data_IF_752382964238
#
_entry.id   IF_752382964238
#
_cell.length_a   1.000
_cell.length_b   1.000
_cell.length_c   1.000
_cell.angle_alpha   90.00
_cell.angle_beta   90.00
_cell.angle_gamma   90.00
#
_symmetry.space_group_name_H-M   'P 1'
#
loop_
_entity.id
_entity.type
_entity.pdbx_description
1 polymer ?
#
# COMPACT_ATOMS: atom_id res chain seq x y z
N UNK A 1 10.88 15.57 23.80
CA UNK A 1 10.14 16.21 22.99
C UNK A 1 9.74 15.07 21.57
N UNK A 2 8.89 13.95 22.52
CA UNK A 2 8.42 12.62 21.44
C UNK A 2 7.45 13.60 19.92
N UNK A 3 7.40 13.41 19.22
CA UNK A 3 6.19 13.99 18.23
C UNK A 3 5.56 12.00 17.82
N UNK A 4 5.03 12.39 17.75
CA UNK A 4 3.85 10.80 17.98
C UNK A 4 3.80 10.95 16.32
N UNK A 5 4.27 10.46 15.28
CA UNK A 5 3.77 9.99 14.06
C UNK A 5 1.97 9.26 13.95
N UNK A 6 0.95 9.61 12.98
CA UNK A 6 0.38 8.93 13.08
C UNK A 6 0.23 7.73 12.12
N UNK A 7 -0.30 6.94 13.67
CA UNK A 7 -0.81 5.38 12.93
C UNK A 7 -0.90 5.28 11.68
N UNK A 8 -0.56 4.46 10.72
CA UNK A 8 -1.52 4.72 8.96
C UNK A 8 -2.23 3.60 9.56
N UNK A 9 -3.66 3.94 9.15
CA UNK A 9 -4.28 2.78 9.15
C UNK A 9 -3.99 1.11 7.79
N UNK A 10 -4.05 0.36 8.39
CA UNK A 10 -4.27 -0.76 7.67
C UNK A 10 -5.70 -0.57 6.59
N UNK A 11 -4.74 -1.02 5.26
CA UNK A 11 -6.44 -1.25 4.16
C UNK A 11 -6.65 -2.25 4.42
N UNK A 12 -8.78 -2.45 5.23
CA UNK A 12 -9.58 -3.03 5.13
C UNK A 12 -9.71 -4.17 3.81
N UNK A 13 -9.31 -3.51 3.22
CA UNK A 13 -9.65 -4.83 1.66
C UNK A 13 -8.41 -5.82 1.47
N UNK A 14 -7.35 -5.58 1.58
CA UNK A 14 -6.19 -6.47 1.32
C UNK A 14 -5.62 -6.60 3.10
N UNK A 15 -6.41 -6.03 4.90
CA UNK A 15 -5.91 -6.82 5.51
C UNK A 15 -4.39 -6.46 5.29
N UNK A 16 -3.37 -5.39 4.95
CA UNK A 16 -1.97 -5.00 4.87
C UNK A 16 -1.79 -6.21 3.70
N UNK A 17 -2.11 -6.85 3.20
CA UNK A 17 -1.43 -7.74 2.17
C UNK A 17 -1.19 -6.91 0.54
N UNK A 18 -0.89 -6.34 0.87
CA UNK A 18 -1.07 -5.19 -0.23
C UNK A 18 -0.62 -5.80 -1.85
N UNK A 19 0.40 -6.50 -2.04
CA UNK A 19 0.57 -7.19 -3.23
C UNK A 19 1.39 -8.60 -3.21
N UNK A 20 1.01 -9.43 -4.13
CA UNK A 20 1.08 -10.81 -4.59
C UNK A 20 1.93 -10.55 -5.77
N UNK A 21 3.08 -11.98 -5.92
CA UNK A 21 3.68 -12.61 -7.46
C UNK A 21 2.67 -14.00 -7.54
N UNK A 22 2.07 -14.17 -8.67
CA UNK A 22 1.71 -15.07 -9.42
C UNK A 22 2.75 -15.62 -10.43
N UNK A 23 2.86 -16.90 -10.26
CA UNK A 23 3.32 -17.72 -11.56
C UNK A 23 2.70 -17.98 -12.50
N UNK A 24 2.91 -17.65 -13.54
CA UNK A 24 2.17 -17.05 -15.27
C UNK A 24 2.50 -18.69 -15.64
N UNK A 25 3.04 -20.09 -15.00
CA UNK A 25 3.57 -21.62 -15.74
C UNK A 25 4.10 -21.33 -16.62
N UNK A 26 4.52 -20.28 -17.15
CA UNK A 26 6.26 -20.01 -17.71
C UNK A 26 6.91 -20.10 -17.70
N UNK A 27 8.59 -19.93 -18.50
CA UNK A 27 9.77 -19.82 -17.94
C UNK A 27 9.97 -18.60 -18.98
N UNK A 28 11.21 -17.94 -18.96
CA UNK A 28 11.57 -16.90 -19.51
C UNK A 28 12.87 -18.18 -20.28
N UNK A 29 13.44 -17.30 -21.27
CA UNK A 29 14.64 -18.03 -22.09
C UNK A 29 15.88 -18.63 -21.37
N UNK A 30 16.03 -17.58 -20.29
CA UNK A 30 17.24 -18.01 -18.60
C UNK A 30 17.16 -18.80 -18.39
N UNK A 31 15.60 -19.35 -18.20
CA UNK A 31 15.33 -20.93 -17.03
C UNK A 31 14.56 -20.23 -16.01
N UNK A 32 14.26 -18.42 -15.79
CA UNK A 32 13.45 -18.34 -14.56
C UNK A 32 11.93 -18.01 -14.63
N UNK A 33 11.48 -18.06 -13.64
CA UNK A 33 9.84 -18.41 -13.67
C UNK A 33 9.38 -17.02 -14.22
N UNK A 34 8.03 -17.31 -15.43
CA UNK A 34 7.52 -15.70 -15.45
C UNK A 34 6.41 -15.58 -14.30
N UNK A 35 6.39 -14.49 -13.97
CA UNK A 35 5.41 -13.81 -12.73
C UNK A 35 4.60 -12.86 -12.94
N UNK A 36 3.37 -12.65 -12.90
CA UNK A 36 2.56 -11.64 -12.76
C UNK A 36 2.60 -10.71 -11.23
N UNK A 37 3.06 -9.42 -11.32
CA UNK A 37 2.81 -8.92 -10.08
C UNK A 37 1.40 -8.12 -10.01
N UNK A 38 0.07 -8.49 -8.74
CA UNK A 38 -0.71 -7.95 -8.44
C UNK A 38 -0.71 -7.30 -7.14
N UNK A 39 -1.73 -6.23 -7.24
CA UNK A 39 -1.48 -5.24 -6.53
C UNK A 39 -3.23 -5.12 -6.16
N UNK A 40 -2.78 -4.89 -4.70
CA UNK A 40 -4.66 -4.26 -4.21
C UNK A 40 -5.10 -2.87 -4.92
N UNK A 41 -6.14 -3.00 -5.52
CA UNK A 41 -6.60 -1.95 -6.43
C UNK A 41 -6.81 -0.47 -4.96
N UNK A 42 -7.81 -0.76 -4.10
CA UNK A 42 -7.76 0.06 -3.25
C UNK A 42 -6.78 0.78 -2.40
N UNK A 43 -5.78 0.49 -1.70
CA UNK A 43 -4.85 0.94 -1.41
C UNK A 43 -3.33 1.43 -2.42
N UNK A 44 -3.54 0.84 -3.88
CA UNK A 44 -2.72 0.78 -4.39
C UNK A 44 -1.11 0.34 -4.69
N UNK A 45 -1.40 -0.65 -3.59
CA UNK A 45 -0.57 -1.73 -3.17
C UNK A 45 0.56 -0.87 -2.06
N UNK A 46 0.11 -0.04 -0.86
CA UNK A 46 0.76 0.63 0.32
C UNK A 46 0.24 0.01 1.43
N UNK A 47 -0.56 -1.03 1.30
CA UNK A 47 -1.03 -1.99 2.52
C UNK A 47 -1.81 -0.83 3.66
N UNK A 48 -1.87 0.20 3.23
CA UNK A 48 -2.75 1.47 3.98
C UNK A 48 -3.13 2.61 3.69
N UNK A 49 -4.59 3.01 4.00
CA UNK A 49 -5.52 3.89 3.47
C UNK A 49 -4.89 5.11 4.14
N UNK A 50 -4.89 6.26 3.16
CA UNK A 50 -4.11 7.66 3.46
C UNK A 50 -5.32 7.48 4.55
N UNK A 51 -4.90 8.71 5.67
CA UNK A 51 -5.99 9.25 6.43
C UNK A 51 -7.15 10.18 5.10
N UNK A 52 -8.32 10.08 5.93
CA UNK A 52 -9.07 10.57 4.94
C UNK A 52 -9.21 12.04 5.14
N UNK A 53 -7.96 12.82 4.41
CA UNK A 53 -7.92 13.92 3.97
C UNK A 53 -7.73 14.57 5.83
N UNK A 54 -6.61 14.47 6.35
CA UNK A 54 -5.99 14.93 7.22
C UNK A 54 -6.88 16.64 7.90
N UNK A 55 -7.76 16.94 8.31
CA UNK A 55 -8.60 18.24 8.23
C UNK A 55 -7.66 19.13 8.23
N UNK A 56 -7.92 20.33 6.96
CA UNK A 56 -6.65 21.54 6.29
C UNK A 56 -6.79 22.12 7.81
N UNK A 57 -5.46 21.72 8.67
CA UNK A 57 -4.90 22.79 9.63
C UNK A 57 -5.07 24.32 8.92
N UNK A 58 -6.79 25.13 9.43
CA UNK A 58 -6.55 26.31 9.41
C UNK A 58 -5.67 26.86 10.61
N UNK A 59 -5.10 27.57 10.02
CA UNK A 59 -3.79 28.14 10.53
C UNK A 59 -4.35 29.28 11.32
N UNK A 60 -5.57 29.29 12.79
CA UNK A 60 -5.56 30.09 13.35
C UNK A 60 -4.88 30.69 14.30
N UNK A 61 -4.17 32.25 13.63
CA UNK A 61 -3.17 32.74 14.50
C UNK A 61 -4.14 33.47 15.21
N UNK A 62 -2.99 33.80 16.38
CA UNK A 62 -2.55 35.07 16.97
C UNK A 62 -0.43 35.25 16.96
#
# INVERSE_FOLDING_TARGET
MHQHAPTKRVCHVCDGFAAAVITTGARHRDGTRATLRVTCPACKGTGHTAPATAPALHRVGR
#
